data_IF_549178714094
#
_entry.id   IF_549178714094
#
_cell.length_a   1.000
_cell.length_b   1.000
_cell.length_c   1.000
_cell.angle_alpha   90.00
_cell.angle_beta   90.00
_cell.angle_gamma   90.00
#
_symmetry.space_group_name_H-M   'P 1'
#
loop_
_entity.id
_entity.type
_entity.pdbx_description
1 polymer ?
#
# COMPACT_ATOMS: atom_id res chain seq x y z
N UNK A 1 57.84 5.32 -38.84
CA UNK A 1 58.19 4.27 -37.46
C UNK A 1 57.06 4.48 -36.70
N UNK A 2 56.65 3.10 -35.84
CA UNK A 2 55.52 2.57 -35.87
C UNK A 2 54.17 3.41 -35.13
N UNK A 3 53.33 2.89 -35.09
CA UNK A 3 52.08 3.36 -34.58
C UNK A 3 51.85 2.52 -33.21
N UNK A 4 51.67 2.22 -32.31
CA UNK A 4 50.58 1.33 -31.32
C UNK A 4 50.13 2.11 -30.08
N UNK A 5 48.74 2.53 -29.90
CA UNK A 5 47.79 1.57 -29.88
C UNK A 5 47.70 1.48 -28.40
N UNK A 6 46.41 2.33 -27.66
CA UNK A 6 45.66 2.32 -26.62
C UNK A 6 45.42 0.65 -26.14
N UNK A 7 45.56 0.21 -25.05
CA UNK A 7 45.24 -0.91 -24.98
C UNK A 7 43.32 -0.89 -24.08
N UNK A 8 42.14 -1.23 -25.77
CA UNK A 8 40.61 -1.55 -25.05
C UNK A 8 40.69 -2.25 -24.07
N UNK A 9 39.87 -1.54 -23.34
CA UNK A 9 39.34 -2.63 -21.88
C UNK A 9 38.41 -3.31 -22.62
N UNK A 10 39.14 -5.09 -22.34
CA UNK A 10 37.84 -5.78 -23.14
C UNK A 10 36.42 -6.39 -22.21
N UNK A 11 35.57 -6.04 -23.05
CA UNK A 11 34.13 -6.16 -22.29
C UNK A 11 34.36 -7.51 -21.65
N UNK A 12 33.94 -7.62 -20.25
CA UNK A 12 33.93 -8.87 -19.48
C UNK A 12 33.00 -9.64 -19.96
N UNK A 13 33.45 -11.43 -20.52
CA UNK A 13 32.41 -11.96 -20.99
C UNK A 13 31.22 -12.42 -19.69
N UNK A 14 30.86 -11.91 -18.50
CA UNK A 14 29.51 -12.28 -17.83
C UNK A 14 28.22 -10.73 -18.45
N UNK A 15 29.08 -10.12 -18.91
CA UNK A 15 27.78 -8.68 -19.27
C UNK A 15 26.85 -9.22 -20.44
N UNK A 16 27.65 -9.73 -21.79
CA UNK A 16 27.47 -10.07 -22.84
C UNK A 16 26.19 -11.06 -22.39
N UNK A 17 26.28 -12.41 -21.74
CA UNK A 17 25.48 -13.41 -21.20
C UNK A 17 24.36 -12.61 -20.41
N UNK A 18 24.26 -11.56 -19.68
CA UNK A 18 23.02 -10.85 -19.18
C UNK A 18 22.31 -9.64 -20.23
N UNK A 19 22.92 -9.11 -21.37
CA UNK A 19 22.37 -8.81 -21.96
C UNK A 19 21.21 -9.47 -23.05
N UNK A 20 21.86 -10.84 -23.58
CA UNK A 20 21.47 -11.74 -24.06
C UNK A 20 20.12 -12.44 -23.65
N UNK A 21 20.06 -12.38 -22.18
CA UNK A 21 19.05 -13.02 -21.54
C UNK A 21 18.07 -11.36 -21.12
N UNK A 22 18.50 -10.40 -21.52
CA UNK A 22 17.38 -9.09 -21.42
C UNK A 22 16.73 -9.20 -22.44
N UNK A 23 17.33 -9.56 -23.84
CA UNK A 23 16.73 -9.41 -25.57
C UNK A 23 15.87 -10.38 -25.26
N UNK A 24 16.03 -11.50 -24.66
CA UNK A 24 15.29 -13.14 -25.16
C UNK A 24 13.95 -12.76 -24.16
N UNK A 25 14.11 -12.30 -22.89
CA UNK A 25 13.02 -12.26 -21.86
C UNK A 25 12.23 -11.05 -22.84
N UNK A 26 12.71 -9.37 -23.28
CA UNK A 26 11.69 -8.55 -23.73
C UNK A 26 11.38 -9.33 -24.94
N UNK A 27 12.10 -10.13 -25.67
CA UNK A 27 11.03 -10.92 -26.95
C UNK A 27 9.99 -11.47 -26.54
N UNK A 28 9.90 -12.26 -25.22
CA UNK A 28 9.12 -13.39 -25.06
C UNK A 28 7.93 -12.32 -24.17
N UNK A 29 8.04 -10.91 -23.81
CA UNK A 29 6.86 -9.77 -23.39
C UNK A 29 6.55 -9.60 -25.06
N UNK A 30 7.14 -9.06 -25.85
CA UNK A 30 7.00 -8.78 -26.99
C UNK A 30 5.62 -9.67 -28.24
N UNK A 31 6.19 -11.21 -27.96
CA UNK A 31 5.27 -11.75 -28.21
C UNK A 31 4.27 -12.09 -27.32
N UNK A 32 4.11 -11.98 -26.33
CA UNK A 32 2.72 -12.10 -25.39
C UNK A 32 1.94 -11.22 -25.94
N UNK A 33 2.58 -9.96 -25.93
CA UNK A 33 1.93 -8.45 -26.14
C UNK A 33 1.16 -8.67 -27.63
N UNK A 34 1.54 -9.16 -28.70
CA UNK A 34 1.35 -9.39 -29.92
C UNK A 34 -0.14 -10.68 -29.64
N UNK A 35 0.29 -11.86 -28.62
CA UNK A 35 -0.66 -12.84 -28.74
C UNK A 35 -2.18 -11.64 -27.88
N UNK A 36 -2.12 -11.11 -26.88
CA UNK A 36 -2.99 -10.72 -26.02
C UNK A 36 -3.50 -9.07 -26.91
N UNK A 37 -3.08 -9.00 -28.21
CA UNK A 37 -3.81 -7.76 -28.83
C UNK A 37 -4.51 -8.19 -30.11
N UNK A 38 -4.20 -9.49 -30.31
CA UNK A 38 -4.62 -10.40 -31.10
C UNK A 38 -6.19 -11.17 -30.39
N UNK A 39 -5.60 -11.44 -29.49
CA UNK A 39 -7.15 -11.68 -28.17
C UNK A 39 -8.06 -10.44 -28.44
N UNK A 40 -8.10 -9.28 -28.41
CA UNK A 40 -8.83 -8.16 -28.28
C UNK A 40 -8.60 -7.85 -26.37
N UNK A 41 -7.63 -8.41 -25.65
CA UNK A 41 -7.04 -7.61 -24.52
C UNK A 41 -6.22 -6.53 -24.61
N UNK A 42 -6.24 -5.59 -25.35
CA UNK A 42 -5.53 -4.47 -25.17
C UNK A 42 -4.80 -4.20 -23.77
N UNK A 43 -5.25 -3.93 -22.45
CA UNK A 43 -4.90 -3.78 -21.42
C UNK A 43 -3.82 -4.69 -20.95
N UNK A 44 -3.62 -6.19 -21.24
CA UNK A 44 -2.60 -7.05 -20.84
C UNK A 44 -1.49 -6.84 -22.23
N UNK A 45 -2.31 -6.62 -23.43
CA UNK A 45 -0.88 -6.07 -24.61
C UNK A 45 -0.71 -5.25 -23.89
N UNK A 46 -0.67 -4.01 -23.38
CA UNK A 46 0.04 -2.67 -23.09
C UNK A 46 0.91 -3.21 -21.86
N UNK A 47 0.14 -4.22 -20.76
CA UNK A 47 1.24 -4.91 -19.61
C UNK A 47 2.40 -5.01 -20.38
N UNK A 48 2.60 -6.08 -21.21
CA UNK A 48 3.88 -6.91 -21.76
C UNK A 48 4.60 -5.74 -22.14
N UNK A 49 4.44 -5.10 -23.49
CA UNK A 49 5.14 -4.07 -23.89
C UNK A 49 5.92 -2.77 -22.62
N UNK A 50 4.87 -2.60 -21.70
CA UNK A 50 5.59 -1.78 -20.89
C UNK A 50 6.61 -2.79 -19.75
N UNK A 51 6.27 -4.43 -19.65
CA UNK A 51 7.19 -4.81 -18.36
C UNK A 51 8.92 -5.08 -19.74
N UNK A 52 8.40 -5.62 -21.41
CA UNK A 52 9.19 -5.16 -22.07
C UNK A 52 11.01 -4.54 -21.96
N UNK A 53 10.05 -3.12 -21.93
CA UNK A 53 10.76 -2.18 -21.47
C UNK A 53 11.04 -2.04 -19.67
N UNK A 54 10.83 -1.97 -18.86
CA UNK A 54 11.12 -2.23 -17.50
C UNK A 54 12.37 -2.93 -17.25
N UNK A 55 12.48 -4.01 -18.06
CA UNK A 55 13.69 -5.28 -18.15
C UNK A 55 14.77 -4.50 -17.91
N UNK A 56 15.14 -3.89 -18.89
CA UNK A 56 16.07 -2.90 -18.63
C UNK A 56 17.02 -1.85 -17.93
N UNK A 57 15.70 -1.90 -17.04
CA UNK A 57 16.06 -0.87 -15.74
C UNK A 57 17.21 -1.94 -14.66
N UNK A 58 18.20 -1.62 -14.11
CA UNK A 58 19.13 -2.31 -13.30
C UNK A 58 18.86 -2.65 -12.62
N UNK A 59 17.15 -2.62 -11.83
CA UNK A 59 16.77 -2.30 -10.53
C UNK A 59 16.35 -4.35 -10.53
N UNK A 60 17.00 -4.67 -8.76
CA UNK A 60 16.59 -6.05 -8.86
C UNK A 60 15.32 -6.57 -8.55
N UNK A 61 14.52 -5.82 -8.18
CA UNK A 61 13.15 -6.44 -7.60
C UNK A 61 12.13 -6.06 -9.07
N UNK A 62 12.13 -5.11 -10.15
CA UNK A 62 11.54 -5.39 -11.38
C UNK A 62 11.95 -6.57 -11.71
N UNK A 63 13.67 -7.08 -11.92
CA UNK A 63 13.88 -8.59 -12.60
C UNK A 63 12.85 -9.30 -12.22
N UNK A 64 12.79 -9.33 -10.45
CA UNK A 64 12.19 -10.51 -9.73
C UNK A 64 10.91 -10.79 -10.20
N UNK A 65 9.99 -9.53 -10.19
CA UNK A 65 8.89 -9.46 -10.77
C UNK A 65 8.33 -9.77 -12.33
N UNK A 66 9.00 -9.64 -13.04
CA UNK A 66 8.93 -9.71 -14.63
C UNK A 66 9.29 -11.56 -14.50
N UNK A 67 9.92 -11.92 -13.66
CA UNK A 67 10.72 -13.35 -14.09
C UNK A 67 9.09 -13.99 -13.33
N UNK A 68 8.18 -13.71 -12.87
CA UNK A 68 6.99 -14.34 -12.34
C UNK A 68 6.34 -13.80 -13.32
N UNK A 69 5.73 -12.50 -13.24
CA UNK A 69 4.89 -12.45 -14.59
C UNK A 69 5.30 -13.24 -16.04
N UNK A 70 6.85 -13.56 -16.58
CA UNK A 70 6.99 -14.09 -17.90
C UNK A 70 6.80 -15.87 -17.37
N UNK A 71 6.62 -16.17 -16.19
CA UNK A 71 5.95 -17.79 -15.39
C UNK A 71 4.64 -17.75 -15.86
N UNK A 72 3.65 -16.52 -15.73
CA UNK A 72 2.56 -16.58 -16.20
C UNK A 72 2.20 -16.60 -17.44
N UNK A 73 3.25 -15.80 -18.37
CA UNK A 73 2.97 -15.75 -19.84
C UNK A 73 3.06 -17.56 -20.73
N UNK A 74 4.33 -18.07 -19.69
CA UNK A 74 4.81 -19.46 -20.32
C UNK A 74 2.96 -20.42 -19.86
N UNK A 75 2.39 -19.87 -19.21
CA UNK A 75 1.37 -21.23 -18.63
C UNK A 75 -0.08 -20.68 -19.54
N UNK A 76 0.24 -19.18 -20.05
CA UNK A 76 -0.69 -19.06 -21.19
C UNK A 76 -0.80 -19.41 -22.44
N UNK A 77 1.09 -19.34 -22.50
CA UNK A 77 1.16 -20.25 -23.81
C UNK A 77 0.65 -21.50 -23.68
N UNK A 78 1.07 -22.15 -22.61
CA UNK A 78 0.66 -23.70 -22.36
C UNK A 78 -0.87 -23.65 -22.47
N UNK A 79 -1.10 -23.38 -21.78
CA UNK A 79 -2.51 -23.39 -21.74
C UNK A 79 -3.54 -23.24 -23.37
N UNK A 80 -3.18 -22.01 -24.07
CA UNK A 80 -3.51 -21.66 -25.44
C UNK A 80 -3.45 -22.50 -26.05
N UNK A 81 -2.47 -23.26 -25.99
CA UNK A 81 -1.69 -24.50 -27.30
C UNK A 81 -2.30 -25.63 -26.77
N UNK A 82 -2.62 -25.91 -26.26
CA UNK A 82 -3.83 -27.31 -25.74
C UNK A 82 -4.80 -26.83 -26.05
N UNK A 83 -5.95 -25.35 -26.11
CA UNK A 83 -6.93 -25.12 -26.69
C UNK A 83 -7.47 -25.17 -27.85
N UNK A 84 -5.91 -24.34 -28.72
CA UNK A 84 -5.96 -24.64 -29.87
C UNK A 84 -5.82 -25.77 -30.48
N UNK A 85 -5.11 -27.00 -29.63
CA UNK A 85 -4.76 -28.15 -30.02
C UNK A 85 -5.92 -29.68 -30.29
N UNK A 86 -6.84 -28.90 -29.16
CA UNK A 86 -8.09 -29.77 -28.68
C UNK A 86 -9.27 -29.07 -29.84
N UNK A 87 -9.24 -27.90 -30.37
CA UNK A 87 -10.22 -27.24 -31.21
C UNK A 87 -9.89 -28.08 -32.60
N UNK A 88 -8.19 -28.31 -33.01
CA UNK A 88 -8.21 -28.74 -34.29
C UNK A 88 -8.52 -30.15 -34.41
N UNK A 89 -7.97 -30.99 -33.04
CA UNK A 89 -8.50 -32.18 -33.15
C UNK A 89 -9.91 -32.70 -33.75
N UNK A 90 -10.82 -31.61 -32.56
CA UNK A 90 -12.14 -32.17 -32.99
C UNK A 90 -12.45 -31.85 -34.34
N UNK A 91 -11.69 -30.69 -35.01
CA UNK A 91 -12.38 -30.49 -36.52
C UNK A 91 -11.64 -31.15 -37.55
N UNK A 92 -10.49 -32.41 -37.31
CA UNK A 92 -9.98 -33.48 -38.26
C UNK A 92 -8.73 -32.59 -38.66
N UNK A 93 -8.10 -31.46 -37.94
CA UNK A 93 -7.00 -30.34 -39.22
C UNK A 93 -5.61 -30.48 -38.59
N UNK A 94 -4.93 -31.26 -39.20
CA UNK A 94 -3.34 -30.61 -38.53
C UNK A 94 -3.92 -29.69 -37.48
N UNK A 95 -2.47 -30.19 -36.75
CA UNK A 95 -2.11 -29.42 -35.47
C UNK A 95 -0.67 -29.64 -34.60
N UNK A 96 -0.03 -30.02 -35.53
CA UNK A 96 1.56 -30.90 -34.95
C UNK A 96 2.23 -29.34 -35.66
N UNK A 97 2.24 -28.78 -36.43
CA UNK A 97 3.01 -27.52 -36.78
C UNK A 97 2.55 -26.49 -35.61
N UNK A 98 1.52 -26.44 -35.32
CA UNK A 98 0.84 -25.27 -34.54
C UNK A 98 1.73 -26.05 -32.95
N UNK A 99 1.26 -26.81 -32.65
CA UNK A 99 2.34 -27.08 -31.47
C UNK A 99 3.04 -26.66 -31.31
N UNK A 100 4.46 -27.22 -32.21
CA UNK A 100 5.40 -26.94 -32.27
C UNK A 100 5.66 -26.02 -31.97
N UNK A 101 5.35 -24.62 -33.35
CA UNK A 101 5.47 -23.24 -32.70
C UNK A 101 5.10 -22.42 -31.74
N UNK A 102 3.91 -23.19 -30.71
CA UNK A 102 3.50 -22.54 -29.79
C UNK A 102 4.01 -23.05 -28.41
N UNK A 103 4.73 -24.26 -28.13
CA UNK A 103 5.38 -24.84 -27.52
C UNK A 103 6.59 -24.55 -27.65
N UNK A 104 7.32 -24.50 -28.71
CA UNK A 104 8.81 -23.46 -28.78
C UNK A 104 8.91 -21.99 -28.06
N UNK A 105 7.48 -21.03 -28.23
CA UNK A 105 7.40 -19.98 -27.59
C UNK A 105 7.32 -19.94 -26.28
N UNK A 106 6.36 -21.17 -25.76
CA UNK A 106 6.53 -21.40 -24.16
C UNK A 106 7.69 -21.70 -23.57
N UNK A 107 8.36 -22.93 -24.39
CA UNK A 107 9.77 -22.63 -23.93
C UNK A 107 10.65 -21.33 -23.56
N UNK A 108 10.76 -20.77 -24.60
CA UNK A 108 11.32 -19.32 -24.97
C UNK A 108 11.06 -18.88 -23.57
N UNK A 109 9.73 -18.38 -23.20
CA UNK A 109 9.55 -18.04 -21.76
C UNK A 109 9.91 -18.49 -20.89
N UNK A 110 9.71 -20.04 -20.83
CA UNK A 110 10.00 -20.40 -19.84
C UNK A 110 11.34 -20.34 -19.39
N UNK A 111 12.48 -20.40 -20.21
CA UNK A 111 13.98 -20.18 -20.11
C UNK A 111 14.07 -18.70 -20.16
N UNK A 112 13.66 -17.83 -20.55
CA UNK A 112 13.77 -16.26 -20.30
C UNK A 112 13.44 -16.09 -18.57
N UNK A 113 12.65 -16.39 -18.19
CA UNK A 113 12.21 -16.71 -16.74
C UNK A 113 12.93 -17.48 -15.88
N UNK A 114 13.45 -18.55 -16.18
CA UNK A 114 14.96 -19.16 -15.43
C UNK A 114 16.09 -18.25 -15.50
N UNK A 115 16.45 -17.92 -16.98
CA UNK A 115 17.64 -17.37 -16.91
C UNK A 115 18.01 -15.86 -16.06
N UNK A 116 16.54 -15.41 -15.49
CA UNK A 116 16.13 -13.96 -14.60
C UNK A 116 16.81 -14.93 -13.31
N UNK A 117 16.65 -16.11 -13.01
CA UNK A 117 17.19 -16.90 -11.71
C UNK A 117 18.44 -16.97 -11.59
N UNK A 118 19.03 -16.73 -12.37
CA UNK A 118 20.85 -16.94 -12.74
C UNK A 118 21.47 -15.83 -11.64
N UNK A 119 22.65 -16.52 -11.21
CA UNK A 119 23.68 -15.80 -10.66
C UNK A 119 24.39 -14.92 -11.79
N UNK A 120 24.36 -15.06 -13.16
CA UNK A 120 25.12 -14.16 -13.92
C UNK A 120 24.23 -12.88 -14.24
N UNK A 121 22.85 -13.14 -14.01
CA UNK A 121 22.31 -12.35 -14.69
C UNK A 121 21.99 -11.32 -13.14
N UNK A 122 22.11 -11.40 -12.04
CA UNK A 122 22.01 -10.90 -10.91
C UNK A 122 23.33 -9.99 -11.00
N UNK A 123 24.35 -10.06 -10.87
CA UNK A 123 25.72 -9.77 -10.96
C UNK A 123 25.63 -7.75 -10.83
N UNK A 124 24.75 -7.43 -12.27
CA UNK A 124 24.27 -5.90 -12.32
C UNK A 124 23.33 -5.48 -11.68
N UNK A 125 22.69 -5.99 -10.70
CA UNK A 125 21.69 -5.36 -10.42
C UNK A 125 21.82 -4.57 -8.81
N UNK A 126 21.53 -3.69 -9.09
CA UNK A 126 21.68 -2.82 -7.51
C UNK A 126 20.51 -3.39 -6.54
N UNK A 127 21.00 -3.91 -5.34
CA UNK A 127 20.24 -4.31 -4.20
C UNK A 127 19.18 -3.70 -4.10
N UNK A 128 18.22 -4.74 -3.66
CA UNK A 128 16.64 -4.20 -3.12
C UNK A 128 16.17 -5.29 -2.28
N UNK A 129 15.39 -4.59 -1.13
CA UNK A 129 14.74 -5.87 -0.52
C UNK A 129 14.07 -7.25 -1.39
N UNK A 130 14.07 -8.17 -1.31
CA UNK A 130 13.33 -8.92 -1.92
C UNK A 130 11.84 -8.95 -1.64
N UNK A 131 11.49 -8.61 -0.63
CA UNK A 131 9.65 -7.74 -0.22
C UNK A 131 9.38 -6.67 -1.27
N UNK A 132 9.93 -6.14 -1.56
CA UNK A 132 9.76 -5.09 -3.20
C UNK A 132 8.48 -6.08 -4.15
N UNK A 133 9.82 -7.08 -4.33
CA UNK A 133 9.31 -7.96 -5.54
C UNK A 133 8.26 -8.52 -5.17
N UNK A 134 7.69 -9.19 -3.95
CA UNK A 134 6.91 -9.45 -3.34
C UNK A 134 5.26 -8.90 -3.33
N UNK A 135 5.76 -7.22 -2.78
CA UNK A 135 4.85 -6.47 -2.93
C UNK A 135 3.80 -5.91 -4.15
N UNK A 136 5.10 -5.89 -5.35
CA UNK A 136 4.28 -5.48 -6.37
C UNK A 136 3.69 -6.71 -6.72
N UNK A 137 3.77 -7.92 -6.93
CA UNK A 137 3.19 -9.27 -7.38
C UNK A 137 2.08 -9.07 -6.65
N UNK A 138 2.13 -9.74 -5.10
CA UNK A 138 1.08 -9.44 -4.16
C UNK A 138 -0.51 -8.21 -5.10
N UNK A 139 -0.08 -7.35 -5.37
CA UNK A 139 -1.17 -5.88 -5.46
C UNK A 139 -1.57 -6.27 -6.96
N UNK A 140 -0.33 -6.51 -7.87
CA UNK A 140 -1.08 -7.14 -9.49
C UNK A 140 -2.02 -8.03 -9.49
N UNK A 141 -1.69 -9.76 -8.83
CA UNK A 141 -2.03 -10.21 -8.83
C UNK A 141 -3.73 -9.95 -8.05
N UNK A 142 -4.00 -9.54 -6.98
CA UNK A 142 -4.98 -9.32 -5.82
C UNK A 142 -6.08 -8.42 -7.16
N UNK A 143 -5.55 -7.22 -7.59
CA UNK A 143 -6.08 -6.60 -8.74
C UNK A 143 -6.74 -6.91 -9.84
N UNK A 144 -5.62 -7.83 -10.46
CA UNK A 144 -5.75 -8.71 -12.00
C UNK A 144 -7.13 -9.86 -11.67
N UNK A 145 -6.95 -10.83 -10.19
CA UNK A 145 -8.05 -11.29 -9.79
C UNK A 145 -9.55 -10.44 -10.12
N UNK A 146 -9.48 -9.43 -9.13
CA UNK A 146 -10.49 -8.58 -8.99
C UNK A 146 -11.24 -8.13 -10.31
N UNK A 147 -9.99 -7.53 -11.42
CA UNK A 147 -10.31 -7.18 -12.58
C UNK A 147 -11.67 -8.34 -13.13
N UNK A 148 -10.83 -9.55 -13.37
CA UNK A 148 -11.51 -10.88 -13.69
C UNK A 148 -12.71 -10.98 -13.03
N UNK A 149 -13.04 -10.98 -11.76
CA UNK A 149 -14.34 -11.06 -11.31
C UNK A 149 -15.47 -10.05 -11.00
N UNK A 150 -14.62 -8.85 -10.80
CA UNK A 150 -15.59 -7.52 -10.49
C UNK A 150 -14.93 -6.45 -11.23
N UNK A 151 -15.05 -5.82 -12.71
CA UNK A 151 -14.26 -5.15 -13.46
C UNK A 151 -14.81 -3.89 -13.03
N UNK A 152 -16.10 -3.97 -12.38
CA UNK A 152 -16.53 -2.53 -12.04
C UNK A 152 -15.91 -1.81 -10.90
N UNK A 153 -14.72 -2.67 -10.36
CA UNK A 153 -14.20 -2.34 -9.10
C UNK A 153 -13.01 -1.13 -8.88
N UNK A 154 -12.61 -1.51 -10.48
CA UNK A 154 -11.71 -0.94 -11.37
C UNK A 154 -12.20 0.16 -12.05
N UNK A 155 -11.46 1.83 -11.72
CA UNK A 155 -11.96 2.97 -12.31
C UNK A 155 -11.61 2.96 -13.46
N UNK A 156 -10.45 2.42 -13.86
CA UNK A 156 -9.78 2.81 -15.32
C UNK A 156 -10.86 1.43 -16.56
N UNK A 157 -11.07 0.69 -15.99
CA UNK A 157 -12.12 -0.09 -16.35
C UNK A 157 -13.60 0.07 -16.57
N UNK A 158 -13.96 0.83 -15.87
CA UNK A 158 -14.97 1.20 -16.20
C UNK A 158 -14.79 2.54 -17.23
N UNK A 159 -13.58 2.95 -17.74
CA UNK A 159 -14.02 4.33 -18.38
C UNK A 159 -13.50 3.63 -19.46
N UNK A 160 -12.63 3.10 -19.67
CA UNK A 160 -12.40 2.29 -20.96
C UNK A 160 -12.10 0.43 -20.53
N UNK A 161 -12.99 -0.29 -21.22
CA UNK A 161 -13.39 -1.71 -20.83
C UNK A 161 -11.70 -2.31 -21.23
N UNK A 162 -11.57 -3.38 -20.38
CA UNK A 162 -10.52 -4.02 -20.90
C UNK A 162 -9.25 -3.52 -20.15
N UNK A 163 -9.03 -2.43 -19.86
CA UNK A 163 -7.83 -1.20 -19.54
C UNK A 163 -7.75 -1.53 -17.71
N UNK A 164 -8.22 -2.39 -16.93
CA UNK A 164 -8.14 -2.53 -15.21
C UNK A 164 -6.69 -3.33 -15.18
N UNK A 165 -6.33 -4.22 -16.61
CA UNK A 165 -4.90 -4.92 -15.94
C UNK A 165 -3.67 -3.69 -16.15
N UNK A 166 -3.86 -2.63 -16.86
CA UNK A 166 -3.44 -1.37 -16.80
C UNK A 166 -3.01 -0.81 -15.58
N UNK A 167 -3.92 -0.91 -14.74
CA UNK A 167 -4.67 -0.06 -13.19
C UNK A 167 -3.73 -0.85 -12.34
N UNK A 168 -3.82 -2.06 -12.56
CA UNK A 168 -3.52 -3.46 -11.72
C UNK A 168 -1.38 -3.19 -12.20
N UNK A 169 -1.10 -3.04 -13.52
CA UNK A 169 0.50 -3.00 -13.55
C UNK A 169 0.86 -1.82 -12.54
N UNK A 170 -0.02 -0.63 -12.89
CA UNK A 170 0.72 0.73 -12.04
C UNK A 170 0.44 0.72 -10.99
N UNK A 171 -0.70 0.45 -9.99
CA UNK A 171 -0.23 -0.33 -8.74
C UNK A 171 0.70 -1.39 -8.30
N UNK A 172 0.91 -2.36 -8.53
CA UNK A 172 1.73 -3.43 -8.80
C UNK A 172 3.34 -2.36 -8.40
N UNK A 173 3.54 -1.54 -9.47
CA UNK A 173 4.98 -1.06 -9.52
C UNK A 173 4.57 0.11 -8.46
N UNK A 174 3.76 0.78 -8.18
CA UNK A 174 3.75 1.55 -6.96
C UNK A 174 3.74 1.07 -5.24
N UNK A 175 3.02 0.34 -5.65
CA UNK A 175 3.53 -0.91 -3.92
C UNK A 175 5.17 -1.23 -3.54
N UNK A 176 5.56 -1.44 -4.84
CA UNK A 176 7.15 -2.07 -5.51
C UNK A 176 8.02 -0.33 -4.71
N UNK A 177 8.08 0.91 -4.90
CA UNK A 177 8.25 1.65 -4.89
C UNK A 177 7.82 2.11 -3.60
N UNK A 178 6.97 2.22 -2.76
CA UNK A 178 6.01 2.91 -2.04
C UNK A 178 6.71 1.90 -0.72
N UNK A 179 7.22 0.51 -1.14
CA UNK A 179 7.85 -0.32 0.16
C UNK A 179 9.62 0.31 0.43
N UNK A 180 10.02 0.20 -0.96
CA UNK A 180 11.32 1.05 -1.09
C UNK A 180 11.30 2.03 -0.15
N UNK A 181 10.68 2.80 -0.21
CA UNK A 181 10.64 4.07 0.35
C UNK A 181 10.68 4.05 1.58
N UNK A 182 9.86 2.94 1.83
CA UNK A 182 9.33 2.47 3.62
C UNK A 182 10.58 1.89 4.18
N UNK A 183 11.36 1.23 3.36
CA UNK A 183 12.22 0.23 3.99
C UNK A 183 13.71 1.01 4.13
N UNK A 184 13.96 2.47 3.63
CA UNK A 184 14.61 3.03 3.94
C UNK A 184 14.00 3.79 5.74
N UNK A 185 14.70 3.54 7.06
CA UNK A 185 14.52 3.91 7.70
C UNK A 185 14.78 5.16 8.04
N UNK A 186 15.42 5.94 7.38
CA UNK A 186 16.41 7.35 7.67
C UNK A 186 15.13 8.41 6.46
N UNK A 187 15.04 7.64 5.98
CA UNK A 187 13.77 8.65 5.01
C UNK A 187 12.65 8.04 5.10
N UNK A 188 12.33 7.22 5.75
CA UNK A 188 11.00 6.70 5.83
C UNK A 188 10.02 7.60 6.47
N UNK A 189 10.22 8.61 7.39
CA UNK A 189 8.94 9.99 7.93
C UNK A 189 8.77 10.65 6.61
N UNK A 190 9.78 11.01 5.82
CA UNK A 190 9.38 11.91 4.70
C UNK A 190 8.37 11.62 3.97
N UNK A 191 8.88 10.40 3.29
CA UNK A 191 8.41 9.66 2.38
C UNK A 191 6.46 9.03 2.88
N UNK A 192 6.83 8.53 3.97
CA UNK A 192 5.35 8.01 4.94
C UNK A 192 4.33 9.31 4.73
N UNK A 193 4.96 10.57 4.94
CA UNK A 193 4.06 11.81 5.05
C UNK A 193 3.78 11.89 3.75
N UNK A 194 4.05 11.90 2.71
CA UNK A 194 3.71 12.24 1.09
C UNK A 194 3.41 11.26 0.55
N UNK A 195 3.14 10.14 0.65
CA UNK A 195 2.67 9.02 0.33
C UNK A 195 1.02 8.66 0.72
N UNK A 196 0.58 9.16 2.34
CA UNK A 196 0.09 9.21 2.91
C UNK A 196 -0.96 10.71 2.80
N UNK A 197 -0.28 11.72 2.22
CA UNK A 197 -0.73 13.18 1.94
C UNK A 197 -1.24 12.19 0.68
N UNK A 198 -0.41 11.85 -0.31
CA UNK A 198 -1.22 11.56 -2.12
C UNK A 198 -2.43 10.91 -1.49
N UNK A 199 -2.57 10.01 -0.79
CA UNK A 199 -3.34 9.23 -0.54
C UNK A 199 -5.15 9.66 0.16
N UNK A 200 -4.54 10.91 0.76
CA UNK A 200 -5.96 11.66 1.44
C UNK A 200 -5.95 12.42 0.00
N UNK A 201 -5.58 13.21 -0.88
CA UNK A 201 -5.38 14.21 -1.98
C UNK A 201 -6.35 13.59 -3.11
N UNK A 202 -6.37 11.86 -3.34
CA UNK A 202 -6.78 11.27 -4.09
C UNK A 202 -7.95 10.75 -3.80
N UNK A 203 -8.25 10.33 -2.37
CA UNK A 203 -9.26 10.10 -1.51
C UNK A 203 -10.13 11.16 -2.04
N UNK A 204 -9.89 12.29 -1.37
CA UNK A 204 -10.61 13.41 -1.54
C UNK A 204 -11.54 14.12 -2.72
N UNK A 205 -10.23 13.90 -3.48
CA UNK A 205 -10.33 14.30 -5.04
C UNK A 205 -11.77 13.92 -5.74
N UNK A 206 -11.21 12.19 -5.53
CA UNK A 206 -12.41 11.42 -5.92
C UNK A 206 -14.05 11.90 -5.79
N UNK A 207 -13.98 12.17 -4.40
CA UNK A 207 -15.20 12.04 -3.81
C UNK A 207 -15.79 13.42 -4.07
N UNK A 208 -14.96 14.30 -4.57
CA UNK A 208 -15.48 15.76 -4.88
C UNK A 208 -15.70 15.76 -6.65
N UNK A 209 -15.04 14.74 -7.40
CA UNK A 209 -15.42 14.63 -8.83
C UNK A 209 -16.54 13.78 -8.67
N UNK A 210 -17.24 12.57 -7.91
CA UNK A 210 -18.05 11.94 -7.85
C UNK A 210 -19.40 13.12 -7.24
N UNK A 211 -18.89 14.33 -6.46
CA UNK A 211 -20.17 14.76 -6.70
C UNK A 211 -20.59 15.83 -7.39
N UNK A 212 -19.47 16.23 -7.96
CA UNK A 212 -19.42 17.89 -8.78
C UNK A 212 -19.07 17.58 -10.31
N UNK A 213 -18.51 16.26 -10.18
CA UNK A 213 -17.84 15.81 -12.05
C UNK A 213 -19.33 14.48 -12.53
N UNK A 214 -18.81 13.72 -12.45
CA UNK A 214 -19.70 12.56 -12.74
C UNK A 214 -20.15 11.03 -11.26
N UNK A 215 -20.96 10.53 -11.22
CA UNK A 215 -21.34 9.73 -10.30
C UNK A 215 -20.64 8.56 -10.70
N UNK A 216 -19.70 8.73 -11.85
CA UNK A 216 -18.92 7.32 -12.23
C UNK A 216 -17.69 7.53 -10.90
N UNK A 217 -17.40 8.11 -10.72
CA UNK A 217 -16.54 8.37 -9.43
C UNK A 217 -16.53 8.25 -7.97
N UNK A 218 -17.93 7.63 -8.12
CA UNK A 218 -18.76 7.03 -6.90
C UNK A 218 -18.88 5.52 -6.75
N UNK A 219 -18.76 4.93 -6.02
CA UNK A 219 -19.20 3.37 -5.57
C UNK A 219 -20.51 3.07 -6.18
N UNK A 220 -21.77 3.85 -5.63
CA UNK A 220 -23.09 3.19 -5.55
C UNK A 220 -23.45 5.05 -5.22
N UNK A 221 -24.98 4.93 -6.48
CA UNK A 221 -25.29 6.00 -6.15
C UNK A 221 -25.68 7.01 -5.24
N UNK A 222 -25.43 6.56 -4.23
CA UNK A 222 -25.39 6.98 -2.64
C UNK A 222 -24.35 7.59 -1.92
N UNK A 223 -24.02 8.99 -1.63
CA UNK A 223 -22.97 9.78 -0.96
C UNK A 223 -22.50 9.18 0.34
N UNK A 224 -21.47 8.12 0.47
CA UNK A 224 -21.17 7.68 1.96
C UNK A 224 -19.95 9.31 2.41
N UNK A 225 -20.98 10.12 3.22
CA UNK A 225 -19.76 10.46 3.59
C UNK A 225 -18.63 10.10 4.41
N UNK A 226 -17.53 10.32 4.05
CA UNK A 226 -15.93 9.67 4.01
C UNK A 226 -15.67 10.77 6.33
N UNK A 227 -16.35 10.80 6.93
CA UNK A 227 -16.25 10.86 8.11
C UNK A 227 -15.25 9.94 8.57
N UNK A 228 -14.40 9.36 9.29
CA UNK A 228 -14.02 8.54 9.88
C UNK A 228 -15.07 7.56 11.41
N UNK A 229 -15.74 8.94 11.95
CA UNK A 229 -16.56 8.45 12.77
C UNK A 229 -17.69 7.08 12.36
N UNK A 230 -17.97 8.11 10.97
CA UNK A 230 -19.32 7.66 10.45
C UNK A 230 -19.30 5.64 10.44
N UNK A 231 -17.82 5.07 10.05
CA UNK A 231 -17.87 3.54 10.54
C UNK A 231 -18.04 3.33 11.25
N UNK A 232 -18.22 3.54 12.41
CA UNK A 232 -18.93 3.11 13.87
C UNK A 232 -20.35 3.51 13.87
N UNK A 233 -20.38 4.94 13.97
CA UNK A 233 -21.67 5.18 13.80
C UNK A 233 -23.20 5.02 12.81
N UNK A 234 -22.45 4.99 11.89
CA UNK A 234 -23.36 4.34 10.71
C UNK A 234 -24.38 2.94 11.04
N UNK A 235 -23.31 1.95 10.93
CA UNK A 235 -24.41 0.67 11.41
C UNK A 235 -25.26 0.60 12.63
N UNK A 236 -25.14 1.47 13.34
CA UNK A 236 -25.78 2.04 14.99
C UNK A 236 -26.90 2.33 14.83
N UNK A 237 -26.81 3.51 13.74
CA UNK A 237 -28.20 4.30 13.49
C UNK A 237 -28.74 3.36 12.61
N UNK A 238 -28.14 2.54 11.58
CA UNK A 238 -29.34 2.18 10.42
C UNK A 238 -29.80 1.15 10.89
N UNK A 239 -29.36 0.55 12.09
CA UNK A 239 -29.70 -1.16 12.84
C UNK A 239 -29.64 -2.44 11.98
N UNK A 240 -28.75 -2.13 11.10
CA UNK A 240 -28.54 -3.28 10.59
C UNK A 240 -27.57 -3.62 8.93
N UNK A 241 -27.09 -2.53 8.74
CA UNK A 241 -26.57 -1.64 7.57
C UNK A 241 -25.14 -2.75 7.18
N UNK A 242 -24.72 -2.92 6.12
CA UNK A 242 -23.72 -3.61 5.64
C UNK A 242 -22.28 -3.46 6.69
N UNK A 243 -21.93 -4.92 6.92
CA UNK A 243 -20.52 -4.98 7.98
C UNK A 243 -19.59 -4.51 7.00
N UNK A 244 -19.50 -4.57 5.66
CA UNK A 244 -18.27 -4.18 5.06
C UNK A 244 -17.47 -2.96 5.18
N UNK A 245 -17.53 -1.82 5.20
CA UNK A 245 -16.51 -0.26 6.11
C UNK A 245 -16.34 -1.01 7.29
N UNK A 246 -16.83 -1.64 8.28
CA UNK A 246 -16.33 -2.36 9.77
C UNK A 246 -15.79 -2.74 9.58
N UNK A 247 -15.62 -4.20 8.96
CA UNK A 247 -15.15 -5.26 8.64
C UNK A 247 -14.15 -5.07 7.59
N UNK A 248 -13.64 -4.16 6.66
CA UNK A 248 -12.48 -3.67 5.89
C UNK A 248 -11.61 -3.12 7.03
N UNK A 249 -12.02 -2.09 7.99
CA UNK A 249 -11.57 -1.67 8.83
C UNK A 249 -10.71 -2.36 9.81
N UNK A 250 -11.35 -3.40 10.24
CA UNK A 250 -11.27 -4.62 11.32
C UNK A 250 -9.68 -5.26 10.62
N UNK A 251 -9.87 -5.58 9.53
CA UNK A 251 -9.10 -6.73 8.91
C UNK A 251 -8.50 -5.74 8.22
N UNK A 252 -7.88 -4.42 7.70
CA UNK A 252 -6.99 -3.36 7.70
C UNK A 252 -6.08 -3.48 9.18
N UNK A 253 -6.94 -3.43 10.19
CA UNK A 253 -6.04 -3.08 11.66
C UNK A 253 -5.34 -4.71 12.13
N UNK A 254 -6.01 -5.36 11.60
CA UNK A 254 -5.20 -6.78 12.29
C UNK A 254 -4.16 -6.85 11.18
N UNK A 255 -4.03 -6.64 9.92
CA UNK A 255 -3.00 -7.03 9.09
C UNK A 255 -2.41 -6.06 8.98
N UNK A 256 -2.59 -4.26 9.38
CA UNK A 256 -1.35 -3.38 9.48
C UNK A 256 -1.20 -2.35 11.17
N UNK A 257 -1.59 -3.32 11.90
CA UNK A 257 -2.28 -2.95 13.71
C UNK A 257 -2.02 -1.24 13.39
N UNK A 258 -1.63 -0.73 14.53
CA UNK A 258 -2.37 0.94 14.76
C UNK A 258 -1.47 1.54 13.91
N UNK A 259 -0.93 1.28 13.02
CA UNK A 259 0.28 1.79 11.65
C UNK A 259 -1.30 2.59 10.49
N UNK A 260 -2.50 1.90 10.80
CA UNK A 260 -3.53 2.23 9.94
C UNK A 260 -3.62 3.54 10.39
N UNK A 261 -3.81 4.13 11.38
CA UNK A 261 -3.83 5.53 11.53
C UNK A 261 -2.69 6.73 11.28
N UNK A 262 -1.54 6.25 10.72
CA UNK A 262 -0.81 7.18 10.38
C UNK A 262 -0.11 6.54 8.88
N UNK A 263 -0.71 5.94 8.48
CA UNK A 263 -0.38 5.56 6.86
C UNK A 263 -1.75 5.56 6.19
N UNK A 264 -2.80 5.22 6.53
CA UNK A 264 -4.23 4.78 6.02
C UNK A 264 -5.27 5.33 6.20
N UNK A 265 -5.11 6.65 7.21
CA UNK A 265 -6.52 7.48 7.53
C UNK A 265 -6.34 8.42 6.81
N UNK A 266 -7.18 8.81 6.24
CA UNK A 266 -7.18 9.91 5.00
C UNK A 266 -7.64 11.35 6.58
N UNK A 267 -7.78 11.43 7.02
CA UNK A 267 -7.80 13.06 8.10
C UNK A 267 -6.74 12.92 8.64
N UNK A 268 -5.73 11.33 9.15
CA UNK A 268 -4.94 11.95 10.02
C UNK A 268 -3.33 12.43 9.78
N UNK A 269 -3.80 12.58 7.96
CA UNK A 269 -2.11 13.21 7.49
C UNK A 269 -2.03 14.81 8.15
N UNK A 270 -3.37 15.30 7.58
CA UNK A 270 -3.94 16.77 7.88
C UNK A 270 -3.43 17.03 9.34
N UNK A 271 -3.78 16.46 10.27
CA UNK A 271 -3.94 16.58 11.93
C UNK A 271 -2.19 16.25 11.67
N UNK A 272 -1.23 15.41 11.21
CA UNK A 272 -0.02 15.11 12.03
C UNK A 272 0.86 15.91 11.05
N UNK A 273 0.31 16.82 9.81
CA UNK A 273 0.91 17.75 9.57
C UNK A 273 0.89 19.55 10.19
N UNK A 274 -0.66 19.31 10.59
CA UNK A 274 -0.84 20.73 11.28
C UNK A 274 0.16 20.96 12.59
N UNK A 275 0.63 19.36 13.18
CA UNK A 275 1.70 19.10 14.43
C UNK A 275 2.84 19.64 14.12
N UNK A 276 3.47 19.03 12.97
CA UNK A 276 4.28 19.21 12.40
C UNK A 276 5.07 20.98 12.17
N UNK A 277 4.33 21.40 11.99
CA UNK A 277 4.16 23.39 12.15
C UNK A 277 4.51 23.57 13.39
N UNK A 278 4.26 22.58 14.51
CA UNK A 278 4.09 23.18 15.97
C UNK A 278 5.37 22.74 16.62
N UNK A 279 5.78 23.16 17.95
CA UNK A 279 6.63 22.85 18.82
C UNK A 279 6.94 21.23 18.81
N UNK A 280 8.31 21.40 19.40
CA UNK A 280 8.49 19.80 20.00
C UNK A 280 8.78 19.54 21.38
N UNK A 281 7.89 19.16 22.01
CA UNK A 281 8.26 19.59 23.13
C UNK A 281 8.65 17.96 24.53
N UNK A 282 8.53 16.96 23.74
CA UNK A 282 8.60 15.54 24.37
C UNK A 282 8.15 15.31 25.51
N UNK A 283 7.42 16.08 26.36
CA UNK A 283 6.13 16.43 27.30
C UNK A 283 5.20 15.13 27.52
N UNK A 284 5.03 14.20 25.85
CA UNK A 284 3.57 13.91 25.53
C UNK A 284 2.23 14.52 25.58
N UNK A 285 1.39 14.08 25.26
CA UNK A 285 0.09 14.09 25.61
C UNK A 285 -0.64 14.75 26.43
N UNK A 286 -1.10 16.14 26.71
CA UNK A 286 -1.96 16.35 28.19
C UNK A 286 -2.77 15.46 28.65
N UNK A 287 -3.42 15.27 29.63
CA UNK A 287 -3.76 13.92 30.22
C UNK A 287 -5.92 14.64 30.29
N UNK A 288 -6.14 15.85 29.96
CA UNK A 288 -6.83 16.49 29.28
C UNK A 288 -7.73 15.35 27.83
N UNK A 289 -7.05 15.68 26.84
CA UNK A 289 -6.73 15.29 25.87
C UNK A 289 -7.49 13.66 25.55
N UNK A 290 -6.37 12.93 26.33
CA UNK A 290 -6.49 11.59 26.51
C UNK A 290 -7.53 10.84 27.44
N UNK A 291 -8.39 11.84 28.39
CA UNK A 291 -9.65 11.12 28.80
C UNK A 291 -10.80 11.84 27.92
N UNK A 292 -10.81 12.84 27.42
CA UNK A 292 -11.90 13.52 26.10
C UNK A 292 -12.16 12.12 25.30
N UNK A 293 -11.09 11.79 25.09
CA UNK A 293 -11.37 10.75 23.35
C UNK A 293 -11.99 9.41 24.05
N UNK A 294 -12.27 9.24 25.32
CA UNK A 294 -13.17 7.88 26.00
C UNK A 294 -14.60 8.59 25.59
N UNK A 295 -15.10 10.19 26.39
CA UNK A 295 -15.98 10.71 26.37
C UNK A 295 -17.01 10.82 24.96
N UNK A 296 -15.81 10.97 23.89
CA UNK A 296 -16.07 11.37 22.44
C UNK A 296 -16.06 9.72 21.77
N UNK A 297 -15.55 8.68 22.37
CA UNK A 297 -15.96 7.12 21.85
C UNK A 297 -17.59 6.85 22.42
N UNK A 298 -17.35 7.25 23.82
CA UNK A 298 -18.86 7.00 24.29
C UNK A 298 -20.01 7.74 23.38
N UNK A 299 -20.04 8.85 23.17
CA UNK A 299 -20.72 9.80 22.29
C UNK A 299 -20.97 9.07 21.04
N UNK A 300 -19.74 8.72 20.57
CA UNK A 300 -19.97 8.08 19.08
C UNK A 300 -20.95 6.99 19.06
N UNK A 301 -20.99 6.54 19.65
CA UNK A 301 -21.47 4.80 19.80
C UNK A 301 -23.11 5.25 20.85
N UNK A 302 -23.19 6.23 21.48
CA UNK A 302 -24.75 6.38 22.50
C UNK A 302 -25.86 7.43 21.63
N UNK A 303 -25.00 8.36 20.87
CA UNK A 303 -25.84 9.54 20.37
C UNK A 303 -26.07 8.60 18.96
N UNK A 304 -25.80 7.93 17.86
CA UNK A 304 -26.78 7.51 17.14
C UNK A 304 -27.65 6.36 16.91
N UNK A 305 -27.27 5.38 18.38
CA UNK A 305 -28.60 4.81 18.94
C UNK A 305 -29.57 5.39 19.34
N UNK A 306 -29.75 6.45 20.51
CA UNK A 306 -29.94 7.27 20.88
C UNK A 306 -31.31 7.74 19.29
N UNK A 307 -30.83 8.61 18.49
CA UNK A 307 -31.62 9.08 17.87
C UNK A 307 -31.80 8.17 17.24
N UNK A 308 -31.77 6.76 16.54
CA UNK A 308 -32.80 5.92 15.86
C UNK A 308 -33.64 5.46 17.37
N UNK A 309 -33.74 5.41 18.15
CA UNK A 309 -34.37 5.08 19.20
C UNK A 309 -35.64 6.22 19.36
N UNK A 310 -34.93 7.36 19.54
CA UNK A 310 -36.05 8.44 19.35
C UNK A 310 -36.98 8.57 17.89
N UNK A 311 -36.58 7.80 16.71
CA UNK A 311 -37.39 7.61 15.41
C UNK A 311 -37.05 9.00 14.37
N UNK A 312 -35.44 9.75 14.77
CA UNK A 312 -35.47 10.98 14.27
C UNK A 312 -35.15 10.75 12.54
N UNK A 313 -35.23 11.15 11.65
CA UNK A 313 -34.88 11.32 10.25
C UNK A 313 -33.73 11.20 10.02
N UNK A 314 -33.32 10.68 8.93
CA UNK A 314 -31.50 10.52 8.62
C UNK A 314 -30.99 12.10 8.38
N UNK A 315 -32.00 13.33 7.50
CA UNK A 315 -31.24 13.94 7.44
C UNK A 315 -30.60 14.83 8.72
N UNK A 316 -31.19 15.06 9.47
CA UNK A 316 -30.60 15.64 11.15
C UNK A 316 -29.59 14.70 11.32
N UNK A 317 -29.39 13.59 11.22
CA UNK A 317 -27.85 13.01 11.78
C UNK A 317 -27.17 13.27 11.22
N UNK A 318 -27.31 13.45 9.38
CA UNK A 318 -26.38 14.33 8.22
C UNK A 318 -25.76 15.61 9.11
N UNK A 319 -26.87 16.58 9.21
CA UNK A 319 -26.39 18.04 9.69
C UNK A 319 -25.91 18.13 10.38
N UNK A 320 -25.78 17.48 11.85
CA UNK A 320 -25.32 16.74 12.88
C UNK A 320 -23.65 16.73 12.47
N UNK A 321 -23.49 15.94 12.01
CA UNK A 321 -22.36 15.18 11.79
C UNK A 321 -21.52 15.74 10.95
N UNK A 322 -22.15 16.70 9.99
CA UNK A 322 -21.49 17.80 9.09
C UNK A 322 -21.11 18.87 9.38
N UNK A 323 -21.63 19.53 10.79
CA UNK A 323 -21.75 20.26 11.46
C UNK A 323 -20.88 20.21 12.34
N UNK A 324 -20.83 19.41 13.13
CA UNK A 324 -19.72 18.67 14.11
C UNK A 324 -18.39 18.84 13.19
N UNK A 325 -18.41 18.14 12.23
CA UNK A 325 -17.19 17.92 11.17
C UNK A 325 -16.47 18.92 10.77
N UNK A 326 -17.72 20.18 10.20
CA UNK A 326 -16.64 21.32 9.85
C UNK A 326 -16.48 22.18 10.55
N UNK A 327 -16.96 22.58 12.00
CA UNK A 327 -16.34 23.33 12.67
C UNK A 327 -15.38 22.43 13.97
N UNK A 328 -15.47 21.16 14.43
CA UNK A 328 -14.52 20.89 14.69
C UNK A 328 -13.13 20.18 14.28
N UNK A 329 -12.59 20.16 12.74
CA UNK A 329 -11.90 19.72 12.21
C UNK A 329 -10.97 21.04 11.98
N UNK A 330 -11.10 22.08 11.76
CA UNK A 330 -10.27 23.17 11.69
C UNK A 330 -9.53 23.46 12.89
N UNK A 331 -10.80 23.90 13.95
CA UNK A 331 -10.33 24.47 15.25
C UNK A 331 -8.98 23.08 16.41
N UNK A 332 -9.30 21.97 15.58
CA UNK A 332 -8.32 21.12 15.97
C UNK A 332 -7.34 20.83 15.02
N UNK A 333 -7.16 21.12 14.05
CA UNK A 333 -5.78 21.39 13.41
C UNK A 333 -5.39 22.67 13.81
N UNK A 334 -6.03 23.93 13.71
CA UNK A 334 -5.85 25.09 14.37
C UNK A 334 -4.34 24.57 16.05
N UNK A 335 -5.32 24.19 16.31
CA UNK A 335 -4.66 23.31 18.11
C UNK A 335 -3.72 22.97 17.90
N UNK A 336 -3.74 21.50 16.64
CA UNK A 336 -2.46 20.43 16.75
C UNK A 336 -1.16 21.72 16.56
N UNK A 337 -1.86 22.73 15.31
CA UNK A 337 -0.06 23.68 15.34
C UNK A 337 0.43 24.37 16.05
N UNK A 338 -0.67 24.97 17.53
CA UNK A 338 -0.24 25.67 18.61
C UNK A 338 0.64 24.60 19.37
N UNK A 339 0.17 23.43 19.96
CA UNK A 339 0.48 22.68 20.34
C UNK A 339 1.59 21.75 19.90
N UNK A 340 1.57 21.40 18.81
CA UNK A 340 2.95 20.49 18.45
C UNK A 340 2.13 18.97 18.22
N UNK A 341 1.16 18.96 18.83
CA UNK A 341 0.62 17.45 18.75
C UNK A 341 -0.37 17.38 18.31
N UNK A 342 -0.88 16.12 17.42
CA UNK A 342 -1.88 15.86 16.46
C UNK A 342 -3.41 15.79 17.53
N UNK A 343 -4.08 16.98 17.81
CA UNK A 343 -4.81 17.06 18.75
C UNK A 343 -6.25 15.93 18.24
N UNK A 344 -6.64 16.14 17.49
CA UNK A 344 -7.54 14.86 16.58
C UNK A 344 -7.48 13.97 17.05
N UNK A 345 -6.11 13.56 16.39
CA UNK A 345 -5.70 11.71 16.27
C UNK A 345 -5.89 11.88 18.06
N UNK A 346 -5.21 11.72 19.02
CA UNK A 346 -4.52 12.06 20.07
C UNK A 346 -6.24 12.15 21.24
N UNK A 347 -6.95 13.42 21.14
CA UNK A 347 -7.86 13.45 21.66
C UNK A 347 -9.62 13.39 21.31
N UNK A 348 -9.85 13.44 19.61
CA UNK A 348 -10.85 13.54 19.61
C UNK A 348 -11.45 12.44 18.55
N UNK A 349 -11.02 12.25 17.94
CA UNK A 349 -11.45 11.31 17.36
C UNK A 349 -11.25 9.75 17.61
N UNK A 350 -13.00 9.05 17.89
CA UNK A 350 -13.14 8.30 18.33
C UNK A 350 -12.73 6.85 18.07
N UNK A 351 -12.48 6.75 15.96
CA UNK A 351 -12.17 5.66 15.59
C UNK A 351 -10.69 5.26 15.75
N UNK A 352 -9.76 6.36 16.06
CA UNK A 352 -8.30 6.89 16.63
C UNK A 352 -8.48 5.97 17.67
N UNK A 353 -9.22 6.12 18.44
CA UNK A 353 -9.52 5.53 20.18
C UNK A 353 -9.81 3.69 20.13
N UNK A 354 -10.25 2.88 18.85
CA UNK A 354 -10.88 2.06 18.54
C UNK A 354 -9.63 1.17 17.99
N UNK A 355 -9.26 2.03 17.16
CA UNK A 355 -7.71 1.34 15.91
C UNK A 355 -6.38 1.12 17.14
N UNK A 356 -6.55 2.48 18.43
CA UNK A 356 -5.24 1.60 19.33
C UNK A 356 -5.44 0.27 20.03
N UNK A 357 -7.09 0.14 20.49
CA UNK A 357 -7.44 -0.59 21.45
C UNK A 357 -7.82 -1.96 20.76
N UNK A 358 -8.20 -1.75 19.70
CA UNK A 358 -8.42 -3.48 18.49
C UNK A 358 -6.94 -3.33 17.78
N UNK A 359 -5.72 -2.53 17.54
CA UNK A 359 -4.57 -2.98 17.65
C UNK A 359 -3.88 -3.97 18.34
N UNK A 360 -4.59 -4.34 19.68
CA UNK A 360 -3.86 -4.86 20.74
C UNK A 360 -4.18 -5.96 19.97
N UNK A 361 -5.10 -6.59 19.14
CA UNK A 361 -5.26 -7.69 18.45
C UNK A 361 -3.81 -8.12 17.44
N UNK A 362 -3.46 -7.06 16.73
CA UNK A 362 -2.77 -7.36 15.59
C UNK A 362 -1.22 -7.93 16.32
N UNK A 363 -0.16 -8.69 15.27
CA UNK A 363 0.94 -8.89 15.95
C UNK A 363 1.94 -8.31 16.26
N UNK A 364 1.57 -6.74 16.08
CA UNK A 364 2.94 -5.93 15.73
C UNK A 364 3.07 -5.17 16.89
N UNK A 365 4.45 -5.36 17.59
CA UNK A 365 4.42 -4.46 18.66
C UNK A 365 6.00 -3.66 18.18
N UNK A 366 6.12 -1.77 18.33
CA UNK A 366 7.51 -1.58 18.96
C UNK A 366 7.65 -1.94 20.29
N UNK A 367 9.20 -2.05 19.98
CA UNK A 367 9.98 -2.52 21.45
C UNK A 367 11.35 -1.49 21.30
N UNK A 368 11.97 -2.12 22.53
CA UNK A 368 13.24 -1.78 22.81
C UNK A 368 13.88 -2.42 23.19
N UNK A 369 15.25 -2.72 22.55
CA UNK A 369 16.38 -3.79 23.21
C UNK A 369 16.83 -3.25 24.23
N UNK A 370 18.17 -4.33 24.01
CA UNK A 370 19.13 -3.94 25.32
C UNK A 370 20.30 -3.09 24.69
N UNK A 371 20.58 -2.31 23.58
CA UNK A 371 21.02 -1.58 22.96
C UNK A 371 20.71 0.23 23.36
N UNK A 372 19.54 -0.21 24.14
CA UNK A 372 18.94 1.69 24.63
C UNK A 372 19.63 2.10 25.82
N UNK A 373 20.40 3.15 25.44
CA UNK A 373 21.34 4.58 26.18
C UNK A 373 20.63 5.47 26.60
N UNK A 374 18.87 5.50 26.19
CA UNK A 374 18.14 6.07 27.32
C UNK A 374 18.16 7.76 26.75
N UNK A 375 18.85 8.04 25.69
CA UNK A 375 19.24 9.37 25.16
C UNK A 375 17.50 10.04 24.99
N UNK A 376 16.66 9.52 25.02
CA UNK A 376 15.12 10.72 24.78
C UNK A 376 15.10 10.87 23.19
N UNK A 377 16.02 10.49 22.80
CA UNK A 377 16.10 11.40 21.04
C UNK A 377 14.65 10.85 20.21
N UNK A 378 14.48 9.26 21.17
CA UNK A 378 13.14 8.83 20.52
C UNK A 378 11.85 9.30 20.75
N UNK A 379 11.71 9.98 21.97
CA UNK A 379 11.00 10.76 22.84
C UNK A 379 10.40 11.77 22.23
N UNK A 380 11.65 12.67 22.20
CA UNK A 380 11.50 14.26 21.16
C UNK A 380 10.77 14.39 19.79
N UNK A 381 10.73 13.24 19.42
CA UNK A 381 10.29 12.99 18.12
C UNK A 381 8.74 12.21 17.83
N UNK A 382 8.10 11.77 19.37
CA UNK A 382 6.69 11.00 19.12
C UNK A 382 6.21 11.67 19.19
N UNK A 383 5.12 12.61 18.10
CA UNK A 383 4.22 13.78 18.44
C UNK A 383 2.93 12.63 18.80
N UNK A 384 2.59 11.98 18.95
CA UNK A 384 1.80 10.51 19.40
C UNK A 384 1.84 10.72 21.47
N UNK A 385 3.00 10.85 21.77
CA UNK A 385 3.30 10.71 23.03
C UNK A 385 3.35 9.29 23.76
N UNK A 386 3.17 8.52 22.64
CA UNK A 386 3.28 6.96 22.92
C UNK A 386 4.68 6.87 23.79
N UNK A 387 6.43 7.30 23.42
CA UNK A 387 7.30 7.53 23.73
C UNK A 387 7.76 8.76 24.28
N UNK A 388 8.08 9.05 25.58
CA UNK A 388 7.92 10.09 26.28
C UNK A 388 8.93 10.36 27.45
N UNK A 389 9.70 11.42 27.85
CA UNK A 389 10.35 11.48 28.90
C UNK A 389 9.45 11.02 30.17
N UNK A 390 9.95 11.02 30.87
CA UNK A 390 9.18 10.89 32.64
C UNK A 390 10.08 12.16 33.13
N UNK A 391 9.66 12.27 34.75
CA UNK A 391 10.49 13.48 35.63
C UNK A 391 11.71 13.30 35.86
N UNK A 392 12.35 11.95 36.15
CA UNK A 392 13.98 11.77 35.51
C UNK A 392 14.39 12.08 34.76
N UNK A 393 13.63 12.46 32.97
CA UNK A 393 14.74 12.57 32.09
C UNK A 393 14.84 10.91 31.31
N UNK A 394 14.18 9.85 31.82
CA UNK A 394 14.01 8.64 31.58
C UNK A 394 13.09 8.37 30.23
N UNK A 395 13.44 7.38 29.54
CA UNK A 395 12.75 7.33 28.29
C UNK A 395 11.32 6.01 28.79
N UNK A 396 10.17 6.79 28.97
CA UNK A 396 9.03 5.83 29.30
C UNK A 396 8.36 5.48 28.14
N UNK A 397 7.77 3.60 27.91
CA UNK A 397 7.01 3.59 26.95
C UNK A 397 7.78 2.92 25.96
N UNK A 398 7.33 2.12 24.80
CA UNK A 398 6.39 2.51 23.77
C UNK A 398 4.90 1.83 24.83
N UNK A 399 4.00 2.85 25.14
CA UNK A 399 2.20 2.58 25.27
C UNK A 399 1.30 1.84 24.00
N UNK A 400 0.55 1.81 24.76
CA UNK A 400 -0.57 1.56 23.74
C UNK A 400 -0.77 2.42 22.50
N UNK A 401 -0.78 3.94 22.40
CA UNK A 401 -1.16 4.88 21.84
C UNK A 401 -0.14 5.33 20.67
N UNK A 402 0.99 4.30 21.05
CA UNK A 402 1.60 4.35 19.45
C UNK A 402 1.09 3.57 18.49
N UNK A 403 0.96 4.63 17.40
CA UNK A 403 0.84 4.38 16.20
C UNK A 403 1.52 3.71 15.01
N UNK A 404 2.50 3.10 15.51
CA UNK A 404 3.41 2.41 14.86
C UNK A 404 4.03 3.06 13.74
N UNK A 405 3.94 4.74 14.02
CA UNK A 405 4.20 5.39 13.07
C UNK A 405 5.84 5.08 12.11
N UNK A 406 7.04 5.15 13.39
CA UNK A 406 8.21 4.43 12.93
C UNK A 406 8.93 5.75 12.67
N UNK A 407 8.72 6.99 13.58
CA UNK A 407 9.49 8.11 13.23
C UNK A 407 10.69 7.87 14.19
N UNK A 408 10.40 7.56 15.33
CA UNK A 408 11.58 6.99 15.87
C UNK A 408 12.72 6.41 16.06
N UNK A 409 11.94 5.17 15.10
CA UNK A 409 13.46 4.31 14.57
C UNK A 409 14.30 5.29 13.63
N UNK A 410 13.76 6.32 12.93
CA UNK A 410 14.93 6.97 11.92
C UNK A 410 15.37 7.53 12.72
N UNK A 411 15.62 7.96 14.06
CA UNK A 411 16.69 9.27 14.60
C UNK A 411 16.95 7.76 15.86
N UNK A 412 17.25 6.85 16.21
CA UNK A 412 18.25 6.09 16.92
C UNK A 412 19.54 5.74 16.52
N UNK A 413 20.14 6.48 17.01
CA UNK A 413 21.68 6.02 16.09
C UNK A 413 21.83 4.47 16.78
N UNK A 414 22.11 4.14 17.85
CA UNK A 414 21.97 2.64 18.27
C UNK A 414 21.19 1.37 17.73
N UNK A 415 20.22 1.86 16.99
CA UNK A 415 19.21 0.93 16.52
C UNK A 415 18.41 -0.03 17.74
N UNK A 416 17.96 0.49 18.75
CA UNK A 416 17.79 0.65 19.95
C UNK A 416 16.17 -0.29 19.86
N UNK A 417 15.44 0.40 18.78
CA UNK A 417 14.09 0.11 18.43
C UNK A 417 14.00 -0.86 16.99
N UNK A 418 13.23 -1.69 17.55
CA UNK A 418 12.65 -2.56 16.72
C UNK A 418 10.74 -3.17 17.01
N UNK A 419 10.73 -3.86 15.63
CA UNK A 419 8.91 -4.33 15.52
C UNK A 419 9.42 -5.92 15.69
N UNK A 420 8.78 -6.26 16.46
CA UNK A 420 7.98 -7.62 17.05
C UNK A 420 6.87 -7.91 16.66
N UNK A 421 6.87 -9.48 15.95
CA UNK A 421 5.50 -10.26 15.93
C UNK A 421 5.26 -11.26 17.03
N UNK A 422 4.14 -11.09 17.56
CA UNK A 422 4.24 -12.01 18.51
C UNK A 422 5.30 -12.32 19.61
N UNK A 423 6.06 -11.48 19.68
CA UNK A 423 7.14 -11.39 20.62
C UNK A 423 8.70 -11.74 20.01
N UNK A 424 8.42 -12.16 18.75
CA UNK A 424 9.89 -12.93 18.13
C UNK A 424 10.23 -11.35 17.26
N UNK A 425 11.42 -10.91 17.30
CA UNK A 425 12.46 -9.75 16.27
C UNK A 425 12.80 -10.80 15.16
N UNK A 426 13.08 -9.69 14.21
CA UNK A 426 13.86 -9.63 13.37
C UNK A 426 13.89 -8.82 12.16
N UNK A 427 14.72 -8.88 11.06
CA UNK A 427 14.58 -8.20 9.91
C UNK A 427 13.49 -8.13 8.97
N UNK A 428 13.49 -9.39 9.32
CA UNK A 428 12.05 -10.42 8.07
C UNK A 428 10.93 -9.90 9.02
N UNK A 429 10.19 -9.38 9.91
CA UNK A 429 8.98 -8.74 10.71
C UNK A 429 8.62 -7.31 10.30
N UNK A 430 10.04 -6.90 10.06
CA UNK A 430 9.66 -5.21 9.88
C UNK A 430 9.50 -5.48 8.26
N UNK A 431 9.77 -6.10 7.35
CA UNK A 431 9.96 -6.25 6.40
C UNK A 431 8.49 -6.82 5.72
N UNK A 432 7.87 -8.15 6.61
CA UNK A 432 6.20 -8.28 6.70
C UNK A 432 5.29 -7.02 6.93
N UNK A 433 5.80 -6.68 8.11
CA UNK A 433 4.72 -5.27 7.94
C UNK A 433 5.08 -3.88 7.43
N UNK A 434 5.78 -3.87 6.37
CA UNK A 434 6.03 -2.81 5.53
C UNK A 434 5.26 -3.22 4.47
N UNK A 435 5.79 -4.74 4.10
CA UNK A 435 5.02 -5.07 2.92
C UNK A 435 3.20 -5.12 2.95
N UNK A 436 2.68 -5.72 4.18
CA UNK A 436 1.55 -5.63 4.52
C UNK A 436 0.87 -3.64 4.48
N UNK A 437 2.10 -2.51 4.77
CA UNK A 437 1.49 -1.81 4.84
C UNK A 437 1.73 -1.31 3.45
N UNK A 438 2.36 -1.37 2.22
CA UNK A 438 2.59 -1.08 0.94
C UNK A 438 1.16 -1.97 0.24
N UNK A 439 1.09 -2.91 0.39
CA UNK A 439 -0.17 -3.80 -0.19
C UNK A 439 -1.51 -2.70 0.06
N UNK A 440 -1.58 -2.82 1.08
CA UNK A 440 -3.11 -2.46 1.97
C UNK A 440 -3.16 -0.64 1.53
N UNK A 441 -2.05 0.37 1.37
CA UNK A 441 -1.77 1.70 0.83
C UNK A 441 -2.20 1.62 -0.37
N UNK A 442 -1.76 0.51 -1.28
CA UNK A 442 -1.52 0.70 -2.78
C UNK A 442 -2.83 0.35 -2.64
N UNK A 443 -3.49 -0.58 -2.44
CA UNK A 443 -4.97 -1.64 -2.66
C UNK A 443 -6.13 -0.24 -2.74
N UNK A 444 -6.00 0.90 -1.48
CA UNK A 444 -6.81 1.40 -1.31
C UNK A 444 -6.97 3.09 -1.92
N UNK A 445 -5.95 3.08 -2.27
CA UNK A 445 -5.37 4.18 -3.21
C UNK A 445 -6.21 4.00 -4.48
N UNK A 446 -5.80 2.78 -4.97
CA UNK A 446 -5.66 2.22 -6.46
C UNK A 446 -7.36 1.64 -6.72
N UNK A 447 -8.06 0.72 -5.42
CA UNK A 447 -9.48 0.29 -5.60
C UNK A 447 -10.63 1.85 -5.08
N UNK A 448 -9.93 3.08 -5.19
CA UNK A 448 -10.66 4.02 -5.15
C UNK A 448 -12.51 3.88 -4.65
N UNK A 449 -12.80 3.72 -3.52
CA UNK A 449 -13.59 3.59 -2.92
C UNK A 449 -14.27 5.47 -2.35
N UNK A 450 -15.21 5.94 -2.85
CA UNK A 450 -15.92 6.95 -2.34
C UNK A 450 -17.12 6.61 -2.68
#
# INVERSE_FOLDING_TARGET
MQMEATPRACPQPGRWKGRTALAGASLAFVLGAAHFFRSGQHGLACVCLVWAGLLWRPVAWLRRSAAVFLLGLAAEWGMTTLALARWRLQLGQDWLRMVCILGAVAALTLLAAAARRSRACRRDEVSGPRAQALACLLVSALLLLLDGLRPDLLLLHRLVPGWGAVQALLAGLWAGLVYGWLADRRRAPVWRRRIWLLFSCVFFGQLLAGLFLHSLFLLQGVPHLPVPGLILSGPLYRGGGSLFMPGLFAVSLLLAGSAWCSHLCYLGVWDARAADAGPRSGRGVPAFWRKMRWGLLAVSLLLPLGLRLAGLPWPWALVLALALGLALLPCALWLSRKLGIPVYCCGICPLGMTANLLAHLSPWRLRRNGHCTGCGACARVCRYGALRLDGDGRVAGPDWRCTLCRDCMSVCRHRALEIRCCGQGGAWVEQALLCSLSVLHTLFLFMGRV
#
